data_IF_086112028305
#
_entry.id   IF_086112028305
#
_cell.length_a   1.000
_cell.length_b   1.000
_cell.length_c   1.000
_cell.angle_alpha   90.00
_cell.angle_beta   90.00
_cell.angle_gamma   90.00
#
_symmetry.space_group_name_H-M   'P 1'
#
loop_
_entity.id
_entity.type
_entity.pdbx_description
1 polymer ?
#
# COMPACT_ATOMS: atom_id res chain seq x y z
N UNK A 1 5.92 -5.31 0.43
CA UNK A 1 6.81 -4.42 0.21
C UNK A 1 7.84 -4.27 1.11
N UNK A 2 8.88 -3.82 1.42
CA UNK A 2 9.50 -4.00 2.49
C UNK A 2 9.45 -2.10 3.50
N UNK A 3 9.67 -1.18 2.61
CA UNK A 3 9.56 0.21 2.78
C UNK A 3 10.85 0.67 3.99
N UNK A 4 11.73 0.04 3.44
CA UNK A 4 12.67 0.32 4.63
C UNK A 4 13.16 1.96 4.34
N UNK A 5 13.66 2.97 5.72
CA UNK A 5 14.18 4.34 5.71
C UNK A 5 12.72 4.99 4.92
N UNK A 6 11.95 5.05 4.87
CA UNK A 6 10.33 5.18 4.41
C UNK A 6 10.82 6.75 3.46
N UNK A 7 11.38 6.95 2.18
CA UNK A 7 11.71 7.97 1.77
C UNK A 7 10.90 8.97 0.47
N UNK A 8 10.45 9.70 0.23
CA UNK A 8 9.88 10.19 -0.52
C UNK A 8 9.57 9.57 -2.09
N UNK A 9 10.63 8.71 -2.25
CA UNK A 9 10.18 7.50 -3.71
C UNK A 9 9.33 6.49 -3.05
N UNK A 10 8.81 6.13 -2.12
CA UNK A 10 7.92 5.26 -1.45
C UNK A 10 6.53 6.17 -1.21
N UNK A 11 6.84 7.11 -1.47
CA UNK A 11 5.85 7.93 -1.07
C UNK A 11 4.92 8.50 -2.36
N UNK A 12 5.53 8.21 -3.32
CA UNK A 12 5.21 8.61 -4.57
C UNK A 12 4.74 7.72 -5.72
N UNK A 13 5.32 6.81 -4.84
CA UNK A 13 5.05 5.09 -5.56
C UNK A 13 3.36 4.65 -4.99
N UNK A 14 2.97 5.09 -3.72
CA UNK A 14 2.14 5.06 -3.16
C UNK A 14 1.07 5.88 -3.72
N UNK A 15 1.25 7.19 -3.71
CA UNK A 15 0.12 7.91 -4.30
C UNK A 15 0.29 7.70 -5.88
N UNK A 16 1.24 7.31 -6.62
CA UNK A 16 0.45 6.57 -7.91
C UNK A 16 -0.26 5.70 -7.53
N UNK A 17 -0.06 4.52 -7.19
CA UNK A 17 -1.35 3.35 -6.56
C UNK A 17 -2.40 4.30 -5.92
N UNK A 18 -3.20 4.75 -5.15
CA UNK A 18 -3.87 5.39 -5.10
C UNK A 18 -4.22 6.42 -6.04
N UNK A 19 -4.31 6.56 -6.74
CA UNK A 19 -4.79 7.50 -7.91
C UNK A 19 -4.85 6.76 -9.54
N UNK A 20 -4.60 5.68 -9.43
CA UNK A 20 -4.51 4.96 -10.29
C UNK A 20 -5.86 4.42 -11.20
N UNK A 21 -6.86 4.82 -10.20
CA UNK A 21 -8.26 4.82 -10.78
C UNK A 21 -9.06 5.63 -10.49
N UNK A 22 -9.21 6.80 -10.71
CA UNK A 22 -10.43 8.15 -10.24
C UNK A 22 -11.94 7.99 -10.39
N UNK A 23 -12.47 8.01 -9.55
CA UNK A 23 -14.31 8.10 -9.75
C UNK A 23 -14.81 9.73 -9.63
N UNK A 24 -15.03 9.71 -10.85
CA UNK A 24 -15.82 11.51 -10.63
C UNK A 24 -17.54 11.06 -9.74
N UNK A 25 -17.72 12.07 -9.47
CA UNK A 25 -18.50 12.20 -8.87
C UNK A 25 -18.92 13.69 -8.93
N UNK A 26 -20.59 13.87 -8.92
CA UNK A 26 -21.33 14.91 -9.36
C UNK A 26 -21.82 15.96 -8.31
N UNK A 27 -21.11 17.25 -7.74
CA UNK A 27 -21.72 17.73 -6.54
C UNK A 27 -22.08 19.08 -6.97
N UNK A 28 -23.69 19.17 -6.52
CA UNK A 28 -24.24 20.96 -7.36
C UNK A 28 -23.71 20.94 -8.39
N UNK A 29 -23.71 19.95 -9.57
CA UNK A 29 -23.74 20.61 -10.88
C UNK A 29 -22.17 20.40 -11.50
N UNK A 30 -21.01 20.42 -9.78
CA UNK A 30 -19.50 20.47 -10.68
C UNK A 30 -19.24 19.35 -10.45
N UNK A 31 -18.77 18.24 -11.90
CA UNK A 31 -17.79 16.95 -11.61
C UNK A 31 -16.59 17.62 -11.24
N UNK A 32 -16.34 16.38 -10.14
CA UNK A 32 -15.12 16.45 -9.50
C UNK A 32 -14.77 15.27 -9.35
N UNK A 33 -13.23 14.89 -9.45
CA UNK A 33 -12.75 13.51 -9.84
C UNK A 33 -12.07 12.80 -8.13
N UNK A 34 -12.21 12.11 -7.53
CA UNK A 34 -11.84 11.73 -6.52
C UNK A 34 -11.03 10.11 -6.73
N UNK A 35 -9.91 10.16 -5.79
CA UNK A 35 -8.86 9.09 -5.85
C UNK A 35 -10.36 7.51 -5.65
N UNK A 36 -10.46 6.90 -6.63
CA UNK A 36 -11.15 5.35 -6.48
C UNK A 36 -10.79 3.90 -5.48
N UNK A 37 -9.47 4.65 -5.32
CA UNK A 37 -9.04 2.99 -5.00
C UNK A 37 -8.94 3.15 -3.50
N UNK A 38 -9.34 2.64 -2.52
CA UNK A 38 -8.74 1.36 -1.10
C UNK A 38 -7.12 1.07 -1.43
N UNK A 39 -6.11 1.59 -1.28
CA UNK A 39 -5.17 1.12 -0.71
C UNK A 39 -4.70 0.56 0.68
N UNK A 40 -4.34 -1.11 0.38
CA UNK A 40 -3.84 -1.67 1.32
C UNK A 40 -2.24 -2.00 0.63
N UNK A 41 -1.40 -1.64 1.81
CA UNK A 41 0.31 -1.65 1.75
C UNK A 41 0.58 -3.00 2.67
N UNK A 42 0.68 -3.93 1.65
CA UNK A 42 1.35 -4.98 2.32
C UNK A 42 3.04 -4.77 2.99
N UNK A 43 3.20 -5.15 3.94
CA UNK A 43 4.65 -4.91 4.68
C UNK A 43 5.11 -5.95 4.90
N UNK A 44 6.59 -6.71 4.14
CA UNK A 44 7.12 -8.08 5.18
C UNK A 44 7.48 -7.79 6.46
N UNK A 45 7.14 -8.91 6.90
CA UNK A 45 8.10 -8.97 8.21
C UNK A 45 9.44 -9.38 7.80
N UNK A 46 10.00 -9.07 9.28
CA UNK A 46 11.69 -8.93 9.69
C UNK A 46 12.26 -10.12 8.75
N UNK A 47 11.55 -11.38 9.49
CA UNK A 47 12.18 -12.61 9.32
C UNK A 47 12.09 -12.67 7.58
N UNK A 48 11.27 -12.09 7.01
CA UNK A 48 10.92 -12.72 5.36
C UNK A 48 12.01 -11.77 4.95
N UNK A 49 12.47 -10.40 5.21
CA UNK A 49 12.96 -9.00 4.84
C UNK A 49 14.77 -9.95 5.34
N UNK A 50 15.07 -10.39 6.13
CA UNK A 50 16.48 -11.12 6.50
C UNK A 50 16.97 -12.38 5.89
N UNK A 51 15.69 -13.31 5.40
CA UNK A 51 15.45 -14.46 4.09
C UNK A 51 15.85 -13.87 2.68
N UNK A 52 15.27 -12.58 2.31
CA UNK A 52 15.28 -12.41 0.70
C UNK A 52 16.01 -11.47 0.70
N UNK A 53 16.39 -10.61 1.91
CA UNK A 53 17.13 -9.29 1.46
C UNK A 53 18.12 -8.34 2.63
N UNK A 54 17.69 -7.56 3.74
CA UNK A 54 18.86 -7.16 4.56
C UNK A 54 17.28 -6.98 5.83
N UNK A 55 18.27 -6.83 6.88
CA UNK A 55 17.66 -6.81 8.26
C UNK A 55 16.85 -4.87 7.71
N UNK A 56 15.65 -5.01 8.06
CA UNK A 56 14.73 -3.34 7.81
C UNK A 56 15.43 -2.76 9.07
N UNK A 57 15.55 -1.64 9.04
CA UNK A 57 15.86 -0.41 10.23
C UNK A 57 14.76 0.32 10.79
N UNK A 58 14.20 0.68 9.74
CA UNK A 58 12.57 1.54 10.16
C UNK A 58 11.84 1.68 9.19
N UNK A 59 10.42 1.87 9.33
CA UNK A 59 9.72 1.80 7.79
C UNK A 59 8.03 2.24 8.48
N UNK A 60 7.19 2.99 9.15
CA UNK A 60 6.25 2.82 9.94
C UNK A 60 5.45 3.60 8.22
N UNK A 61 5.17 2.59 6.98
CA UNK A 61 4.28 3.20 6.07
C UNK A 61 2.54 3.79 6.93
N UNK A 62 2.47 3.48 7.98
CA UNK A 62 1.16 3.74 8.62
C UNK A 62 0.67 5.44 8.57
N UNK A 63 2.04 6.06 8.59
CA UNK A 63 1.76 7.68 8.63
C UNK A 63 1.80 7.91 6.83
N UNK A 64 1.65 7.11 6.19
CA UNK A 64 1.79 7.94 4.90
C UNK A 64 0.29 8.34 4.34
N UNK A 65 -0.02 9.16 3.87
CA UNK A 65 -1.01 10.05 3.68
C UNK A 65 -2.33 9.19 2.75
N UNK A 66 -0.98 8.33 1.94
CA UNK A 66 -1.70 7.70 0.65
C UNK A 66 -2.73 6.11 0.91
N UNK A 67 -1.95 5.55 2.34
CA UNK A 67 -2.48 4.46 2.34
C UNK A 67 -3.00 4.20 3.43
N UNK A 68 -4.48 4.00 3.37
CA UNK A 68 -5.54 3.76 3.61
C UNK A 68 -5.53 2.44 4.71
N UNK A 69 -4.84 1.34 4.59
CA UNK A 69 -4.13 0.14 5.10
C UNK A 69 -3.21 -0.46 5.43
N UNK A 70 -2.48 -0.81 6.58
CA UNK A 70 -1.05 -1.42 6.11
C UNK A 70 -1.65 -3.33 6.60
N UNK A 71 -1.12 -3.78 5.65
CA UNK A 71 -1.09 -5.31 6.18
C UNK A 71 0.03 -5.77 6.49
N UNK A 72 0.14 -6.20 8.03
CA UNK A 72 1.20 -6.82 8.44
C UNK A 72 1.85 -8.31 8.20
N UNK A 73 3.33 -8.58 7.93
CA UNK A 73 3.54 -9.68 7.41
C UNK A 73 3.13 -10.42 5.92
N UNK A 74 3.30 -9.51 4.95
CA UNK A 74 2.70 -9.77 3.70
C UNK A 74 3.87 -10.53 3.05
N UNK A 75 3.29 -12.03 2.74
CA UNK A 75 4.36 -12.66 2.09
C UNK A 75 5.11 -12.21 0.94
N UNK A 76 6.64 -12.53 0.26
CA UNK A 76 7.34 -12.28 -0.25
C UNK A 76 6.92 -12.61 -1.72
N UNK A 77 6.42 -14.03 -2.15
CA UNK A 77 5.54 -14.06 -3.15
C UNK A 77 3.55 -14.21 -3.42
N UNK A 78 3.45 -13.50 -4.02
CA UNK A 78 1.85 -13.04 -3.60
C UNK A 78 1.11 -14.44 -4.69
N UNK A 79 0.51 -14.77 -3.72
CA UNK A 79 -0.40 -16.37 -4.23
C UNK A 79 -1.76 -16.16 -4.13
N UNK A 80 -2.54 -17.21 -4.32
CA UNK A 80 -3.83 -16.61 -4.89
C UNK A 80 -4.33 -16.86 -2.93
N UNK A 81 -4.15 -17.60 -2.31
CA UNK A 81 -4.24 -17.87 -0.62
C UNK A 81 -3.80 -16.80 -0.20
N UNK A 82 -2.84 -15.88 -0.56
CA UNK A 82 -2.40 -14.13 -0.03
C UNK A 82 -3.48 -13.18 -0.19
N UNK A 83 -3.58 -13.56 -1.43
CA UNK A 83 -5.05 -12.52 -2.39
C UNK A 83 -6.18 -12.36 -1.61
N UNK A 84 -6.71 -13.89 -1.52
CA UNK A 84 -7.71 -14.31 -1.12
C UNK A 84 -8.12 -14.40 0.64
N UNK A 85 -6.89 -13.79 1.41
CA UNK A 85 -6.82 -13.14 2.54
C UNK A 85 -7.58 -11.87 2.57
N UNK A 86 -6.50 -11.08 1.99
CA UNK A 86 -7.21 -9.77 1.91
C UNK A 86 -7.68 -9.20 1.22
N UNK A 87 -8.75 -9.60 0.06
CA UNK A 87 -9.61 -9.63 -0.60
C UNK A 87 -11.16 -9.78 0.18
N UNK A 88 -11.13 -11.00 1.18
CA UNK A 88 -12.06 -10.86 2.04
C UNK A 88 -12.72 -10.14 3.57
N UNK A 89 -12.14 -8.97 3.44
CA UNK A 89 -12.21 -8.05 4.17
C UNK A 89 -12.38 -6.72 3.60
#
# INVERSE_FOLDING_TARGET
GVYDLLHFAHVLLLRQAKLAFLTTIEIRGSRTEVPGVHLLAGVHSDEVCIEHKNIPVMGPVRHCRWVDEVIPNAPWVIDQVALDKVCRH
#
